data_IF_637306634666
#
_entry.id   IF_637306634666
#
_cell.length_a   1.000
_cell.length_b   1.000
_cell.length_c   1.000
_cell.angle_alpha   90.00
_cell.angle_beta   90.00
_cell.angle_gamma   90.00
#
_symmetry.space_group_name_H-M   'P 1'
#
loop_
_entity.id
_entity.type
_entity.pdbx_description
1 polymer ?
#
# COMPACT_ATOMS: atom_id res chain seq x y z
N UNK A 1 -63.51 -48.35 -3.86
CA UNK A 1 -62.09 -49.55 -4.57
C UNK A 1 -62.08 -48.32 -6.23
N UNK A 2 -63.00 -47.72 -6.67
CA UNK A 2 -62.73 -46.38 -7.24
C UNK A 2 -61.70 -45.46 -6.83
N UNK A 3 -61.83 -44.80 -5.85
CA UNK A 3 -61.12 -43.97 -5.62
C UNK A 3 -59.32 -44.34 -5.17
N UNK A 4 -59.51 -45.39 -4.99
CA UNK A 4 -57.63 -45.76 -4.95
C UNK A 4 -56.90 -46.01 -6.06
N UNK A 5 -58.33 -45.89 -7.22
CA UNK A 5 -57.45 -46.25 -8.22
C UNK A 5 -57.05 -44.72 -9.28
N UNK A 6 -58.02 -43.82 -9.49
CA UNK A 6 -57.57 -42.19 -9.54
C UNK A 6 -56.67 -41.65 -8.97
N UNK A 7 -56.35 -42.16 -7.33
CA UNK A 7 -54.98 -41.58 -6.39
C UNK A 7 -53.92 -42.16 -7.20
N UNK A 8 -53.63 -43.58 -7.50
CA UNK A 8 -52.81 -44.13 -8.45
C UNK A 8 -52.62 -43.52 -9.34
N UNK A 9 -52.96 -43.49 -10.68
CA UNK A 9 -53.11 -42.20 -11.40
C UNK A 9 -52.50 -41.35 -11.25
N UNK A 10 -52.71 -40.66 -10.67
CA UNK A 10 -52.53 -39.45 -10.22
C UNK A 10 -51.11 -39.08 -9.73
N UNK A 11 -50.91 -39.63 -8.48
CA UNK A 11 -49.85 -39.77 -8.46
C UNK A 11 -48.40 -40.15 -9.41
N UNK A 12 -49.13 -41.32 -10.58
CA UNK A 12 -47.94 -42.14 -11.58
C UNK A 12 -47.68 -40.67 -12.60
N UNK A 13 -48.81 -39.77 -13.05
CA UNK A 13 -48.40 -38.91 -13.45
C UNK A 13 -47.54 -37.50 -13.29
N UNK A 14 -47.49 -37.31 -11.88
CA UNK A 14 -46.24 -36.55 -11.33
C UNK A 14 -45.26 -37.00 -11.50
N UNK A 15 -44.52 -37.84 -11.62
CA UNK A 15 -43.07 -38.48 -11.53
C UNK A 15 -42.75 -37.71 -12.88
N UNK A 16 -43.05 -36.63 -13.68
CA UNK A 16 -41.70 -36.18 -14.59
C UNK A 16 -40.38 -36.18 -13.77
N UNK A 17 -39.28 -36.43 -14.77
CA UNK A 17 -38.06 -36.76 -14.38
C UNK A 17 -37.98 -35.55 -13.86
N UNK A 18 -36.98 -35.21 -13.14
CA UNK A 18 -36.01 -33.90 -12.86
C UNK A 18 -34.62 -34.00 -13.54
N UNK A 19 -34.31 -33.54 -14.53
CA UNK A 19 -33.15 -33.37 -15.35
C UNK A 19 -32.73 -32.31 -14.30
N UNK A 20 -31.47 -32.68 -13.72
CA UNK A 20 -30.29 -32.03 -13.28
C UNK A 20 -30.32 -30.79 -13.39
N UNK A 21 -30.54 -29.60 -13.06
CA UNK A 21 -30.14 -28.58 -13.66
C UNK A 21 -29.10 -27.88 -13.67
N UNK A 22 -28.38 -27.36 -15.25
CA UNK A 22 -27.48 -27.02 -15.64
C UNK A 22 -26.85 -26.30 -14.37
N UNK A 23 -25.66 -27.11 -13.86
CA UNK A 23 -25.01 -26.12 -13.02
C UNK A 23 -24.35 -25.31 -13.61
N UNK A 24 -25.02 -23.97 -13.07
CA UNK A 24 -24.65 -22.89 -13.47
C UNK A 24 -22.65 -23.13 -13.03
N UNK A 25 -21.70 -22.64 -14.28
CA UNK A 25 -19.80 -22.86 -14.29
C UNK A 25 -19.86 -22.14 -12.93
N UNK A 26 -19.25 -22.89 -11.97
CA UNK A 26 -18.85 -22.17 -10.77
C UNK A 26 -17.65 -20.87 -10.91
N UNK A 27 -17.49 -20.16 -11.05
CA UNK A 27 -17.17 -19.16 -11.22
C UNK A 27 -16.01 -18.66 -10.49
N UNK A 28 -15.06 -18.82 -9.81
CA UNK A 28 -14.58 -18.49 -8.67
C UNK A 28 -13.97 -16.92 -8.59
N UNK A 29 -14.13 -16.45 -9.61
CA UNK A 29 -13.66 -14.92 -9.78
C UNK A 29 -15.18 -13.72 -9.50
N UNK A 30 -16.16 -14.36 -9.70
CA UNK A 30 -17.30 -13.45 -9.41
C UNK A 30 -17.19 -12.67 -7.94
N UNK A 31 -16.63 -13.33 -6.97
CA UNK A 31 -16.85 -13.01 -6.01
C UNK A 31 -15.70 -11.97 -5.49
N UNK A 32 -14.92 -12.22 -6.77
CA UNK A 32 -13.75 -10.49 -6.61
C UNK A 32 -14.02 -9.73 -7.66
N UNK A 33 -14.41 -9.75 -8.91
CA UNK A 33 -15.15 -9.09 -9.77
C UNK A 33 -16.17 -8.03 -8.80
N UNK A 34 -17.33 -9.07 -7.47
CA UNK A 34 -18.32 -8.11 -7.21
C UNK A 34 -17.68 -7.62 -5.88
N UNK A 35 -17.18 -7.85 -5.09
CA UNK A 35 -15.71 -7.64 -3.92
C UNK A 35 -14.71 -6.61 -3.85
N UNK A 36 -14.15 -6.82 -4.95
CA UNK A 36 -13.06 -5.35 -5.35
C UNK A 36 -13.46 -4.76 -6.40
N UNK A 37 -14.45 -4.08 -6.05
CA UNK A 37 -14.99 -2.94 -7.00
C UNK A 37 -13.97 -1.72 -6.81
N UNK A 38 -13.68 -1.09 -7.61
CA UNK A 38 -13.07 -0.39 -8.35
C UNK A 38 -12.83 1.02 -6.81
N UNK A 39 -13.85 1.75 -6.75
CA UNK A 39 -14.23 1.88 -5.55
C UNK A 39 -13.44 2.08 -4.11
N UNK A 40 -14.07 0.55 -3.74
CA UNK A 40 -13.51 -0.20 -2.48
C UNK A 40 -11.48 -0.22 -2.66
N UNK A 41 -11.33 -0.85 -4.00
CA UNK A 41 -9.85 -0.66 -4.24
C UNK A 41 -9.30 0.81 -4.03
N UNK A 42 -10.10 2.06 -4.52
CA UNK A 42 -9.61 3.78 -4.71
C UNK A 42 -9.71 3.90 -2.94
N UNK A 43 -10.60 3.46 -2.24
CA UNK A 43 -11.19 3.53 -1.13
C UNK A 43 -10.09 3.34 -0.05
N UNK A 44 -9.34 2.30 0.13
CA UNK A 44 -7.92 1.41 0.52
C UNK A 44 -6.85 2.04 0.34
N UNK A 45 -6.50 2.55 -0.82
CA UNK A 45 -5.50 3.15 -1.43
C UNK A 45 -5.71 4.50 -0.92
N UNK A 46 -6.63 5.33 -1.16
CA UNK A 46 -6.72 6.64 -0.44
C UNK A 46 -6.15 6.56 0.76
N UNK A 47 -6.56 5.57 1.86
CA UNK A 47 -6.23 5.24 2.94
C UNK A 47 -5.30 5.11 3.71
N UNK A 48 -4.70 4.08 2.66
CA UNK A 48 -3.18 3.67 2.76
C UNK A 48 -2.28 5.03 2.27
N UNK A 49 -2.10 5.55 1.17
CA UNK A 49 -1.26 6.88 1.18
C UNK A 49 -1.61 8.39 2.64
N UNK A 50 -3.20 8.59 2.98
CA UNK A 50 -3.71 8.97 4.16
C UNK A 50 -2.59 8.90 5.12
N UNK A 51 -2.65 7.62 5.64
CA UNK A 51 -1.36 6.61 6.22
C UNK A 51 0.15 7.04 6.04
N UNK A 52 0.18 6.70 5.10
CA UNK A 52 1.58 6.89 4.49
C UNK A 52 1.93 8.42 4.70
N UNK A 53 1.16 9.55 4.33
CA UNK A 53 1.41 10.77 4.77
C UNK A 53 1.58 11.21 6.33
N UNK A 54 1.41 10.49 7.06
CA UNK A 54 1.30 11.02 8.24
C UNK A 54 2.44 9.93 8.97
N UNK A 55 3.41 9.40 8.33
CA UNK A 55 4.48 8.73 8.57
C UNK A 55 5.50 9.32 8.00
N UNK A 56 5.69 9.83 7.08
CA UNK A 56 6.55 10.48 5.55
C UNK A 56 6.76 11.62 5.82
N UNK A 57 7.82 12.46 5.19
CA UNK A 57 8.18 13.63 5.42
C UNK A 57 9.31 13.65 4.26
N UNK A 58 9.04 14.24 2.87
CA UNK A 58 9.83 14.45 1.43
C UNK A 58 10.16 15.40 1.55
N UNK A 59 11.31 16.61 1.70
CA UNK A 59 11.70 17.87 1.32
C UNK A 59 12.57 18.12 0.62
N UNK A 60 12.48 18.59 -1.09
CA UNK A 60 13.87 18.52 -1.37
C UNK A 60 13.48 20.31 -1.98
N UNK A 61 15.10 21.60 -1.70
CA UNK A 61 15.10 22.55 -2.45
C UNK A 61 16.22 22.13 -2.91
N UNK A 62 16.23 23.13 -4.51
CA UNK A 62 17.41 23.59 -5.54
C UNK A 62 17.11 25.12 -5.73
N UNK A 63 18.21 25.77 -5.21
CA UNK A 63 18.46 27.13 -5.24
C UNK A 63 18.88 27.22 -6.78
N UNK A 64 17.89 27.49 -7.87
CA UNK A 64 18.17 27.70 -8.53
C UNK A 64 18.84 29.00 -9.25
N UNK A 65 18.69 30.08 -8.24
CA UNK A 65 19.08 31.65 -8.27
C UNK A 65 20.99 32.20 -7.69
N UNK A 66 21.14 31.37 -7.62
CA UNK A 66 22.81 31.78 -7.48
C UNK A 66 23.36 31.76 -8.65
N UNK A 67 23.22 33.49 -9.17
CA UNK A 67 23.87 33.87 -10.59
C UNK A 67 25.02 34.07 -10.72
N UNK A 68 25.78 33.30 -10.09
CA UNK A 68 27.19 32.65 -10.53
C UNK A 68 27.32 31.09 -10.74
N UNK A 69 26.59 30.72 -10.61
CA UNK A 69 26.54 29.22 -11.64
C UNK A 69 26.77 28.01 -10.58
N UNK A 70 26.23 28.46 -9.47
CA UNK A 70 26.93 27.71 -7.74
C UNK A 70 25.58 26.77 -8.02
N UNK A 71 25.65 25.68 -8.01
CA UNK A 71 23.84 24.67 -7.45
C UNK A 71 24.43 24.19 -6.46
N UNK A 72 23.48 24.75 -5.37
CA UNK A 72 23.30 24.33 -4.27
C UNK A 72 21.97 23.19 -4.38
N UNK A 73 21.80 21.95 -3.29
CA UNK A 73 20.47 21.43 -3.13
C UNK A 73 20.24 20.67 -2.27
N UNK A 74 19.08 20.63 -1.29
CA UNK A 74 19.20 19.49 -0.03
C UNK A 74 17.73 18.67 -0.58
N UNK A 75 17.89 17.82 0.05
CA UNK A 75 16.82 16.85 0.02
C UNK A 75 16.56 16.05 1.71
N UNK A 76 15.67 16.22 2.39
CA UNK A 76 15.62 15.70 3.74
C UNK A 76 14.33 14.87 3.47
N UNK A 77 14.62 13.94 3.93
CA UNK A 77 13.70 12.23 4.54
C UNK A 77 13.66 12.29 6.07
N UNK A 78 12.48 12.27 6.17
CA UNK A 78 12.07 11.59 7.48
C UNK A 78 10.70 10.82 7.67
N UNK A 79 11.17 9.85 8.59
CA UNK A 79 9.80 8.68 8.78
C UNK A 79 9.67 9.01 10.13
N UNK A 80 8.36 8.68 10.55
CA UNK A 80 7.92 9.17 11.76
C UNK A 80 6.88 7.64 12.24
N UNK A 81 7.42 6.54 12.83
CA UNK A 81 6.72 5.40 13.33
C UNK A 81 5.60 5.66 13.55
N UNK A 82 5.38 6.41 14.53
CA UNK A 82 4.64 6.28 15.34
C UNK A 82 3.65 8.11 14.88
N UNK A 83 3.68 8.21 13.37
CA UNK A 83 2.93 9.28 13.06
C UNK A 83 3.96 10.27 13.13
N UNK A 84 3.20 11.16 12.31
CA UNK A 84 4.27 12.96 12.62
C UNK A 84 3.83 13.73 14.26
N UNK A 85 2.41 12.95 14.85
CA UNK A 85 1.80 13.79 15.88
C UNK A 85 3.08 13.21 16.69
N UNK A 86 3.77 12.39 17.18
CA UNK A 86 4.61 11.98 18.26
C UNK A 86 6.29 12.07 17.65
N UNK A 87 6.11 13.84 16.97
CA UNK A 87 7.60 13.85 16.14
C UNK A 87 8.91 13.59 17.04
N UNK A 88 8.97 13.63 17.94
CA UNK A 88 10.37 13.19 18.95
C UNK A 88 10.62 12.06 18.30
N UNK A 89 10.37 10.98 18.18
CA UNK A 89 10.83 9.85 17.57
C UNK A 89 11.01 10.22 15.68
N UNK A 90 11.79 9.97 15.24
CA UNK A 90 11.92 10.03 14.01
C UNK A 90 13.24 9.75 13.21
N UNK A 91 13.07 8.72 12.09
CA UNK A 91 14.28 7.99 11.60
C UNK A 91 14.68 9.40 10.27
N UNK A 92 15.41 10.00 10.29
CA UNK A 92 15.76 11.33 9.09
C UNK A 92 17.31 10.84 8.37
N UNK A 93 16.90 11.30 7.31
CA UNK A 93 18.30 11.13 6.23
C UNK A 93 17.80 12.42 5.80
N UNK A 94 19.13 13.06 5.57
CA UNK A 94 19.28 14.50 4.94
C UNK A 94 20.67 14.42 3.97
N UNK A 95 20.63 15.16 2.76
CA UNK A 95 21.36 15.01 2.01
C UNK A 95 21.79 16.58 1.40
N UNK A 96 23.18 17.26 1.64
CA UNK A 96 23.03 18.49 0.40
C UNK A 96 24.11 18.08 -0.32
N UNK A 97 24.28 19.01 -1.60
CA UNK A 97 25.07 19.19 -2.35
C UNK A 97 25.57 20.66 -2.38
N UNK A 98 26.70 20.82 -3.24
CA UNK A 98 26.93 22.29 -3.18
C UNK A 98 27.86 22.30 -4.62
N UNK A 99 27.99 22.63 -5.74
CA UNK A 99 28.71 22.55 -6.80
C UNK A 99 29.40 23.79 -7.45
N UNK A 100 30.12 23.77 -7.71
CA UNK A 100 30.27 25.04 -8.41
C UNK A 100 30.84 24.82 -9.70
N UNK A 101 30.96 25.79 -11.01
CA UNK A 101 30.49 25.74 -12.05
C UNK A 101 32.13 25.90 -12.76
N UNK A 102 33.22 26.02 -11.96
CA UNK A 102 34.60 26.42 -12.63
C UNK A 102 35.48 25.28 -12.27
N UNK A 103 35.28 24.27 -12.11
CA UNK A 103 36.27 23.10 -11.89
C UNK A 103 36.62 22.93 -10.49
N UNK A 104 35.39 24.18 -9.50
CA UNK A 104 35.77 23.87 -8.44
C UNK A 104 34.98 22.54 -7.13
N UNK A 105 35.32 22.41 -6.29
CA UNK A 105 35.00 20.86 -5.06
C UNK A 105 33.62 21.05 -5.20
N UNK A 106 33.67 19.32 -5.31
CA UNK A 106 31.85 19.03 -5.10
C UNK A 106 31.83 18.76 -3.70
N UNK A 107 30.92 19.73 -3.00
CA UNK A 107 30.72 18.76 -1.33
C UNK A 107 29.61 18.30 -1.38
N UNK A 108 29.62 17.25 -1.36
CA UNK A 108 28.66 16.32 -0.68
C UNK A 108 28.60 15.74 0.64
N UNK A 109 27.52 15.75 1.42
CA UNK A 109 26.97 15.38 2.64
C UNK A 109 25.69 15.00 2.92
N UNK A 110 26.17 14.02 3.82
CA UNK A 110 25.35 12.83 4.44
C UNK A 110 24.84 13.11 5.70
N UNK A 111 23.70 12.89 5.94
CA UNK A 111 23.39 13.08 7.81
C UNK A 111 22.39 12.18 8.00
N UNK A 112 22.36 11.42 8.72
CA UNK A 112 21.69 10.17 9.57
C UNK A 112 20.98 10.67 10.78
N UNK A 113 20.00 11.13 11.25
CA UNK A 113 18.76 10.97 12.66
C UNK A 113 18.38 9.58 13.12
N UNK A 114 19.33 9.21 13.93
CA UNK A 114 17.75 8.31 14.53
C UNK A 114 17.24 8.54 16.07
N UNK A 115 16.01 7.33 16.29
CA UNK A 115 15.22 7.87 17.43
C UNK A 115 16.30 8.03 18.37
N UNK A 116 16.43 8.99 19.85
CA UNK A 116 17.27 8.79 20.60
C UNK A 116 16.78 7.54 21.34
N UNK A 117 15.38 6.70 21.55
CA UNK A 117 15.69 4.92 22.37
C UNK A 117 16.29 3.97 21.27
N UNK A 118 16.32 4.51 20.56
CA UNK A 118 17.12 3.32 19.80
C UNK A 118 18.72 2.97 19.49
N UNK A 119 19.06 3.88 19.97
CA UNK A 119 20.62 4.15 21.01
C UNK A 119 21.26 2.70 21.23
N UNK A 120 20.37 1.67 22.06
CA UNK A 120 21.04 0.01 22.43
C UNK A 120 19.99 -0.93 22.00
N UNK A 121 19.83 -0.83 20.49
CA UNK A 121 19.46 -1.55 19.78
C UNK A 121 20.00 -1.86 18.97
N UNK A 122 20.80 -3.29 18.95
CA UNK A 122 21.54 -3.62 17.83
C UNK A 122 20.89 -3.71 16.82
N UNK A 123 20.99 -3.46 15.65
CA UNK A 123 20.20 -3.56 14.11
C UNK A 123 20.51 -4.76 14.28
N UNK A 124 19.74 -5.71 14.63
CA UNK A 124 19.65 -7.42 14.59
C UNK A 124 19.47 -7.60 12.88
N UNK A 125 20.36 -7.82 12.07
CA UNK A 125 20.28 -8.23 10.78
C UNK A 125 20.15 -10.01 10.67
N UNK A 126 18.94 -10.54 10.94
CA UNK A 126 19.45 -12.24 10.96
C UNK A 126 19.11 -12.39 9.71
N UNK A 127 20.68 -13.33 9.55
CA UNK A 127 20.99 -13.49 8.68
C UNK A 127 20.19 -14.87 7.82
N UNK A 128 19.62 -14.94 6.88
CA UNK A 128 18.97 -16.02 6.55
C UNK A 128 19.68 -16.99 6.40
N UNK A 129 18.82 -18.02 6.75
CA UNK A 129 19.01 -19.93 7.22
C UNK A 129 19.27 -20.39 5.94
#
# INVERSE_FOLDING_TARGET
MIRAIVFGFFLMFMAAPVWAAEVEPFNPEAPFQQGLSTGLLRSLLNQAFDQLEDHIEIMGKLDPDDVKGNRQGRLQFKFYPEGKSKSGEHLGAEGWFHATPEGGQQDWHFKFTLPKDRKHAPLQFEEPL
#
